data_IF_989384950470
#
_entry.id   IF_989384950470
#
_cell.length_a   1.000
_cell.length_b   1.000
_cell.length_c   1.000
_cell.angle_alpha   90.00
_cell.angle_beta   90.00
_cell.angle_gamma   90.00
#
_symmetry.space_group_name_H-M   'P 1'
#
loop_
_entity.id
_entity.type
_entity.pdbx_description
1 polymer ?
#
# COMPACT_ATOMS: atom_id res chain seq x y z
N UNK A 1 -16.24 -15.87 -10.33
CA UNK A 1 -16.27 -14.24 -10.40
C UNK A 1 -16.14 -13.36 -11.51
N UNK A 2 -16.76 -13.28 -12.39
CA UNK A 2 -16.80 -12.72 -13.76
C UNK A 2 -16.16 -11.27 -13.77
N UNK A 3 -14.78 -11.41 -14.50
CA UNK A 3 -14.46 -9.52 -14.22
C UNK A 3 -14.61 -8.79 -15.44
N UNK A 4 -15.61 -9.07 -16.51
CA UNK A 4 -15.83 -8.79 -17.49
C UNK A 4 -16.22 -7.43 -18.23
N UNK A 5 -16.05 -6.51 -17.59
CA UNK A 5 -16.26 -4.96 -17.73
C UNK A 5 -15.34 -4.24 -17.46
N UNK A 6 -14.09 -4.25 -16.75
CA UNK A 6 -13.17 -3.73 -15.97
C UNK A 6 -12.10 -3.34 -17.32
N UNK A 7 -12.03 -4.95 -18.26
CA UNK A 7 -11.02 -4.80 -18.76
C UNK A 7 -10.93 -4.00 -20.19
N UNK A 8 -12.10 -2.93 -20.54
CA UNK A 8 -12.43 -2.22 -21.79
C UNK A 8 -11.81 -0.93 -21.27
N UNK A 9 -11.07 -0.50 -20.40
CA UNK A 9 -10.82 0.58 -20.06
C UNK A 9 -9.41 0.29 -20.04
N UNK A 10 -8.39 0.79 -21.06
CA UNK A 10 -7.33 1.27 -20.74
C UNK A 10 -6.16 2.27 -19.35
N UNK A 11 -7.24 2.37 -18.88
CA UNK A 11 -6.99 2.91 -17.15
C UNK A 11 -6.25 2.14 -16.64
N UNK A 12 -4.78 2.87 -15.93
CA UNK A 12 -4.24 1.50 -15.18
C UNK A 12 -2.65 2.51 -15.48
N UNK A 13 -1.80 1.50 -14.59
CA UNK A 13 -0.33 1.83 -14.99
C UNK A 13 0.15 0.89 -15.26
N UNK A 14 1.10 0.24 -16.26
CA UNK A 14 1.51 -0.73 -16.75
C UNK A 14 2.94 -0.72 -15.50
N UNK A 15 2.88 -2.25 -14.95
CA UNK A 15 4.05 -2.96 -14.47
C UNK A 15 4.03 -4.16 -15.17
N UNK A 16 5.27 -4.32 -15.55
CA UNK A 16 5.98 -5.60 -15.78
C UNK A 16 5.26 -6.39 -16.94
N UNK A 17 4.54 -5.58 -17.48
CA UNK A 17 3.30 -5.83 -18.86
C UNK A 17 2.37 -6.14 -18.55
N UNK A 18 1.57 -5.40 -17.52
CA UNK A 18 0.54 -5.88 -17.22
C UNK A 18 -0.31 -4.47 -16.40
N UNK A 19 -1.04 -3.95 -16.81
CA UNK A 19 -1.98 -3.43 -16.42
C UNK A 19 -2.94 -3.49 -15.36
N UNK A 20 -2.11 -2.35 -14.25
CA UNK A 20 -2.67 -2.48 -13.14
C UNK A 20 -3.81 -1.44 -12.77
N UNK A 21 -4.64 -1.39 -12.68
CA UNK A 21 -5.66 0.12 -12.01
C UNK A 21 -6.47 -0.08 -10.62
N UNK A 22 -6.14 -1.62 -10.17
CA UNK A 22 -6.91 -1.54 -8.62
C UNK A 22 -6.22 -2.61 -7.75
N UNK A 23 -5.17 -2.25 -6.83
CA UNK A 23 -5.06 -3.49 -5.94
C UNK A 23 -5.95 -3.68 -4.63
N UNK A 24 -6.10 -4.58 -4.37
CA UNK A 24 -7.35 -4.83 -2.90
C UNK A 24 -6.06 -5.96 -1.87
N UNK A 25 -6.39 -5.15 -0.94
CA UNK A 25 -6.07 -5.80 0.67
C UNK A 25 -7.55 -5.95 1.70
N UNK A 26 -6.78 -7.05 2.25
CA UNK A 26 -8.49 -7.44 2.97
C UNK A 26 -9.18 -5.77 3.25
N UNK A 27 -8.63 -4.88 3.84
CA UNK A 27 -9.55 -3.65 4.40
C UNK A 27 -8.91 -2.50 3.88
N UNK A 28 -8.20 -2.75 2.44
CA UNK A 28 -7.87 -1.41 1.72
C UNK A 28 -8.21 -1.67 0.29
N UNK A 29 -8.20 -0.36 -0.17
CA UNK A 29 -8.50 -0.89 -1.72
C UNK A 29 -7.58 0.31 -3.02
N UNK A 30 -6.53 0.36 -4.26
CA UNK A 30 -5.75 1.02 -3.91
C UNK A 30 -6.55 1.46 -5.45
N UNK A 31 -6.41 2.44 -6.17
CA UNK A 31 -6.53 2.85 -7.50
C UNK A 31 -5.59 3.45 -8.34
N UNK A 32 -5.18 3.04 -9.33
CA UNK A 32 -4.12 3.46 -9.91
C UNK A 32 -4.36 4.24 -11.60
N UNK A 33 -3.72 5.40 -11.90
CA UNK A 33 -4.20 5.79 -13.46
C UNK A 33 -2.75 6.91 -13.62
N UNK A 34 -3.08 7.03 -14.90
CA UNK A 34 -1.73 7.61 -15.47
C UNK A 34 -1.99 8.82 -15.54
N UNK A 35 -3.16 9.35 -15.17
CA UNK A 35 -3.95 10.61 -15.40
C UNK A 35 -5.02 10.51 -14.47
N UNK A 36 -5.33 12.30 -14.12
CA UNK A 36 -6.05 12.70 -13.09
C UNK A 36 -7.30 12.09 -13.76
N UNK A 37 -7.95 12.21 -14.97
CA UNK A 37 -9.41 12.42 -15.47
C UNK A 37 -9.26 10.80 -15.29
N UNK A 38 -8.65 9.79 -15.58
CA UNK A 38 -8.48 8.20 -15.52
C UNK A 38 -9.17 7.78 -14.34
N UNK A 39 -8.31 8.55 -12.97
CA UNK A 39 -8.19 8.09 -11.63
C UNK A 39 -10.16 8.34 -11.10
N UNK A 40 -10.27 9.93 -11.59
CA UNK A 40 -11.35 10.07 -11.34
C UNK A 40 -12.47 9.21 -12.13
N UNK A 41 -12.80 8.98 -12.87
CA UNK A 41 -13.97 7.65 -13.67
C UNK A 41 -13.47 6.64 -13.22
N UNK A 42 -12.20 6.17 -12.80
CA UNK A 42 -12.12 4.79 -11.78
C UNK A 42 -12.79 5.19 -10.66
N UNK A 43 -12.64 5.74 -9.90
CA UNK A 43 -13.14 6.14 -8.38
C UNK A 43 -14.63 6.50 -8.66
N UNK A 44 -15.06 7.07 -9.70
CA UNK A 44 -16.94 7.40 -9.71
C UNK A 44 -17.18 6.05 -10.05
N UNK A 45 -16.71 5.36 -11.20
CA UNK A 45 -17.35 3.83 -10.77
C UNK A 45 -17.26 2.76 -9.81
N UNK A 46 -15.92 2.77 -8.69
CA UNK A 46 -15.99 2.04 -7.58
C UNK A 46 -16.70 2.57 -6.78
N UNK A 47 -17.38 4.28 -6.53
CA UNK A 47 -18.58 4.26 -5.78
C UNK A 47 -19.40 3.68 -6.39
N UNK A 48 -20.31 4.35 -7.64
CA UNK A 48 -21.27 3.02 -8.00
C UNK A 48 -21.73 1.73 -7.80
N UNK A 49 -20.29 1.03 -7.97
CA UNK A 49 -20.82 -0.40 -7.76
C UNK A 49 -20.84 -0.84 -6.32
N UNK A 50 -20.25 -0.10 -5.47
CA UNK A 50 -19.74 0.14 -3.79
C UNK A 50 -21.58 0.38 -3.68
N UNK A 51 -22.35 1.58 -3.94
CA UNK A 51 -23.85 1.76 -3.42
C UNK A 51 -24.35 0.71 -3.95
N UNK A 52 -24.26 -0.08 -5.21
CA UNK A 52 -25.12 -1.35 -5.38
C UNK A 52 -25.54 -2.13 -4.41
N UNK A 53 -24.47 -2.10 -3.57
CA UNK A 53 -24.16 -3.60 -2.65
C UNK A 53 -24.58 -2.88 -0.91
N UNK A 54 -24.82 -1.84 -0.89
CA UNK A 54 -25.04 -1.15 0.14
C UNK A 54 -23.85 -1.04 0.92
N UNK A 55 -21.92 -0.79 0.15
CA UNK A 55 -21.80 -0.23 1.04
C UNK A 55 -20.91 1.13 0.65
N UNK A 56 -20.89 1.97 1.64
CA UNK A 56 -20.62 3.28 1.90
C UNK A 56 -18.66 3.57 1.33
N UNK A 57 -18.21 4.59 0.62
CA UNK A 57 -17.39 4.89 0.15
C UNK A 57 -17.11 5.50 1.32
N UNK A 58 -15.71 5.89 2.21
CA UNK A 58 -15.80 6.64 3.48
C UNK A 58 -14.76 7.86 2.51
N UNK A 59 -14.92 8.55 2.11
CA UNK A 59 -14.40 10.27 1.58
C UNK A 59 -13.08 10.46 2.82
N UNK A 60 -13.44 10.66 4.12
CA UNK A 60 -12.35 11.13 4.90
C UNK A 60 -11.57 10.42 5.17
N UNK A 61 -10.94 9.01 5.10
CA UNK A 61 -10.06 8.26 5.11
C UNK A 61 -9.30 7.65 3.52
N UNK A 62 -10.43 8.05 2.43
CA UNK A 62 -9.18 8.40 1.28
C UNK A 62 -8.57 9.41 1.15
N UNK A 63 -7.41 8.57 0.69
CA UNK A 63 -6.13 9.89 0.26
C UNK A 63 -5.88 9.69 -1.19
N UNK A 64 -5.40 10.78 -1.79
CA UNK A 64 -4.54 10.70 -2.91
C UNK A 64 -3.75 11.14 -3.20
N UNK A 65 -2.56 10.14 -4.00
CA UNK A 65 -1.15 10.52 -3.87
C UNK A 65 -0.74 10.76 -5.54
N UNK A 66 0.02 11.67 -5.95
CA UNK A 66 0.36 12.24 -7.13
C UNK A 66 2.03 12.55 -7.48
N UNK A 67 2.36 11.45 -8.47
CA UNK A 67 4.04 12.11 -9.11
C UNK A 67 3.94 13.74 -9.17
N UNK A 68 3.21 14.62 -9.44
CA UNK A 68 3.03 15.53 -9.36
C UNK A 68 2.05 16.68 -8.67
N UNK A 69 2.59 18.53 -9.27
CA UNK A 69 1.39 19.34 -8.68
C UNK A 69 -0.10 18.57 -8.90
N UNK A 70 -0.61 18.28 -7.64
CA UNK A 70 -2.46 17.92 -7.76
C UNK A 70 -2.90 19.18 -7.11
N UNK A 71 -4.15 19.57 -8.00
CA UNK A 71 -5.22 20.56 -7.47
C UNK A 71 -5.81 19.61 -6.93
N UNK A 72 -6.78 20.57 -5.67
CA UNK A 72 -7.77 20.04 -5.17
C UNK A 72 -8.70 19.44 -5.23
N UNK A 73 -8.70 18.09 -5.05
CA UNK A 73 -9.83 17.25 -5.36
C UNK A 73 -10.81 17.04 -5.08
N UNK A 74 -12.34 17.05 -5.43
CA UNK A 74 -13.35 16.95 -4.57
C UNK A 74 -14.01 15.87 -5.14
N UNK A 75 -15.02 15.15 -4.43
CA UNK A 75 -15.97 14.56 -4.33
C UNK A 75 -17.47 14.69 -3.88
N UNK A 76 -18.30 14.52 -3.98
CA UNK A 76 -19.64 14.81 -3.55
C UNK A 76 -19.36 16.54 -2.73
N UNK A 77 -18.73 17.55 -3.20
CA UNK A 77 -18.85 18.45 -2.33
C UNK A 77 -17.47 18.59 -1.19
N UNK A 78 -16.98 17.18 -1.02
CA UNK A 78 -15.98 16.96 0.05
C UNK A 78 -14.13 16.65 -0.46
N UNK A 79 -13.97 17.29 0.05
CA UNK A 79 -12.60 17.78 -0.27
C UNK A 79 -11.48 16.25 -0.03
N UNK A 80 -11.16 15.67 -0.68
CA UNK A 80 -10.06 14.88 -0.53
C UNK A 80 -8.75 15.17 -0.45
N UNK A 81 -8.32 14.30 0.79
CA UNK A 81 -6.93 14.40 1.43
C UNK A 81 -5.86 14.48 0.65
N UNK A 82 -4.75 15.03 -0.13
CA UNK A 82 -3.32 15.07 -0.54
C UNK A 82 -2.28 14.44 0.25
N UNK A 83 -1.95 13.63 -0.23
CA UNK A 83 -0.71 12.97 0.71
C UNK A 83 0.27 12.93 -0.36
N UNK A 84 1.76 12.91 0.14
CA UNK A 84 2.81 12.15 0.14
C UNK A 84 3.66 11.66 0.16
N UNK A 85 3.24 10.57 0.94
CA UNK A 85 3.47 9.21 1.27
C UNK A 85 1.96 8.46 1.95
N UNK A 86 1.96 6.85 1.61
CA UNK A 86 1.17 6.24 2.67
C UNK A 86 1.91 5.08 2.89
N UNK A 87 1.04 4.12 3.45
CA UNK A 87 1.63 2.73 3.83
C UNK A 87 0.26 1.59 3.21
N UNK A 88 0.89 0.73 2.52
CA UNK A 88 -0.25 -0.05 1.61
C UNK A 88 0.55 -1.47 1.83
N UNK A 89 -0.55 -2.49 2.85
CA UNK A 89 0.02 -3.70 3.05
C UNK A 89 1.57 -3.59 3.50
N UNK A 90 1.56 -2.42 4.73
CA UNK A 90 2.79 -2.75 5.43
C UNK A 90 4.19 -2.21 4.69
N UNK A 91 3.57 -1.73 3.32
CA UNK A 91 4.52 -0.85 2.79
C UNK A 91 4.65 0.49 2.60
N UNK A 92 5.75 1.42 2.80
CA UNK A 92 5.71 3.00 2.58
C UNK A 92 5.78 2.99 1.32
N UNK A 93 4.86 3.45 0.40
CA UNK A 93 5.14 4.22 -0.44
C UNK A 93 5.42 6.05 -1.00
N UNK A 94 5.84 6.38 -1.59
CA UNK A 94 6.11 7.78 -1.37
C UNK A 94 5.75 8.71 -3.25
N UNK A 95 5.39 9.88 -3.25
CA UNK A 95 4.82 10.08 -4.40
C UNK A 95 6.37 10.26 -5.19
N UNK A 96 7.49 10.78 -5.14
CA UNK A 96 8.74 10.72 -5.63
C UNK A 96 9.21 9.49 -5.98
N UNK A 97 8.55 7.93 -5.70
CA UNK A 97 9.10 6.78 -5.69
C UNK A 97 10.50 6.39 -5.57
N UNK A 98 10.75 7.51 -4.38
CA UNK A 98 11.69 6.99 -3.68
C UNK A 98 11.77 5.85 -2.27
N UNK A 99 12.04 4.86 -2.75
CA UNK A 99 12.40 3.85 -1.45
C UNK A 99 13.13 3.43 -0.76
N UNK A 100 13.91 4.76 -0.72
CA UNK A 100 15.01 5.52 0.47
C UNK A 100 14.62 4.92 2.13
N UNK A 101 13.95 5.61 1.74
CA UNK A 101 12.61 5.73 3.34
C UNK A 101 12.21 4.92 3.77
N UNK A 102 11.67 3.56 3.05
CA UNK A 102 10.97 2.34 3.25
C UNK A 102 11.88 1.45 3.54
N UNK A 103 13.46 1.40 3.02
CA UNK A 103 14.31 0.46 3.35
C UNK A 103 14.72 0.89 4.98
N UNK A 104 15.07 2.14 5.01
CA UNK A 104 15.42 2.83 6.70
C UNK A 104 14.34 2.12 7.31
N UNK A 105 13.13 2.26 7.66
CA UNK A 105 12.09 1.90 8.04
C UNK A 105 12.63 0.36 8.40
N UNK A 106 12.48 -0.25 7.50
CA UNK A 106 12.40 -2.06 7.29
C UNK A 106 13.11 -2.00 8.18
N UNK A 107 14.65 -1.40 8.01
CA UNK A 107 16.22 -1.58 9.00
C UNK A 107 15.89 -0.92 9.96
N UNK A 108 15.53 -0.30 10.36
CA UNK A 108 14.93 0.23 11.87
C UNK A 108 14.32 -1.03 12.47
N UNK A 109 12.91 -1.29 11.89
CA UNK A 109 11.87 -2.14 12.35
C UNK A 109 12.47 -3.71 12.76
N UNK A 110 13.56 -4.32 11.86
CA UNK A 110 14.56 -5.52 11.74
C UNK A 110 15.45 -5.07 13.25
N UNK A 111 16.10 -3.85 13.18
CA UNK A 111 17.26 -3.64 14.64
C UNK A 111 16.40 -3.82 15.62
N UNK A 112 15.31 -3.17 16.01
CA UNK A 112 13.97 -2.94 16.96
C UNK A 112 14.08 -4.44 17.78
N UNK A 113 13.88 -5.67 16.76
CA UNK A 113 13.17 -6.91 17.01
C UNK A 113 14.93 -7.25 17.38
N UNK A 114 15.53 -7.49 16.88
CA UNK A 114 17.37 -7.71 17.45
C UNK A 114 17.28 -7.31 18.80
N UNK A 115 17.40 -6.22 19.12
CA UNK A 115 17.23 -5.38 20.32
C UNK A 115 16.42 -6.24 21.31
N UNK A 116 14.90 -6.18 20.99
CA UNK A 116 14.37 -6.98 21.96
C UNK A 116 14.65 -8.44 22.23
N UNK A 117 14.82 -9.04 21.17
CA UNK A 117 15.68 -10.81 21.32
C UNK A 117 17.27 -11.01 21.90
N UNK A 118 17.89 -9.63 22.18
CA UNK A 118 19.37 -9.58 22.43
C UNK A 118 19.95 -10.87 23.60
N UNK A 119 18.54 -10.69 24.88
CA UNK A 119 18.64 -11.95 26.01
C UNK A 119 18.64 -13.05 25.33
N UNK A 120 17.57 -13.72 24.47
CA UNK A 120 17.79 -14.51 23.96
C UNK A 120 18.73 -15.12 22.78
N UNK A 121 19.42 -14.28 22.29
CA UNK A 121 20.37 -13.99 21.55
C UNK A 121 22.19 -14.88 22.38
N UNK A 122 22.18 -14.18 23.47
CA UNK A 122 23.07 -13.98 24.70
C UNK A 122 23.47 -15.24 25.59
N UNK A 123 21.36 -16.12 25.31
CA UNK A 123 21.84 -17.13 26.61
C UNK A 123 22.60 -18.05 25.80
N UNK A 124 23.48 -19.12 26.52
CA UNK A 124 23.89 -20.00 26.66
C UNK A 124 22.97 -21.66 26.43
N UNK A 125 22.04 -20.93 27.07
CA UNK A 125 21.05 -22.33 26.61
C UNK A 125 20.61 -22.22 25.55
N UNK A 126 20.36 -21.77 24.98
CA UNK A 126 19.73 -21.47 23.59
C UNK A 126 20.71 -22.03 22.12
N UNK A 127 20.27 -23.11 21.40
CA UNK A 127 20.74 -23.31 20.76
C UNK A 127 21.11 -22.91 19.31
N UNK A 128 22.65 -22.65 18.81
CA UNK A 128 22.69 -21.37 17.47
C UNK A 128 21.65 -22.06 16.69
N UNK A 129 21.12 -23.07 16.36
CA UNK A 129 19.93 -23.76 15.25
C UNK A 129 19.06 -22.74 16.09
N UNK A 130 18.14 -22.43 17.34
CA UNK A 130 17.53 -21.89 17.01
C UNK A 130 17.15 -20.58 17.06
N UNK A 131 18.43 -19.92 17.47
CA UNK A 131 18.61 -18.51 17.44
C UNK A 131 18.26 -17.83 16.03
N UNK A 132 19.61 -18.90 15.15
CA UNK A 132 19.01 -19.11 13.58
C UNK A 132 17.30 -18.87 13.00
N UNK A 133 16.69 -19.93 13.77
CA UNK A 133 15.44 -20.17 12.98
C UNK A 133 14.45 -18.62 13.32
N UNK A 134 14.89 -18.28 14.77
CA UNK A 134 14.31 -17.09 15.38
C UNK A 134 14.54 -15.85 14.32
N UNK A 135 15.67 -15.75 13.86
CA UNK A 135 16.35 -14.53 13.26
C UNK A 135 15.49 -14.76 11.70
N UNK A 136 15.61 -15.76 11.38
CA UNK A 136 14.83 -16.24 10.07
C UNK A 136 13.26 -15.78 9.78
N UNK A 137 12.39 -16.35 11.16
CA UNK A 137 11.10 -16.24 11.51
C UNK A 137 10.35 -14.57 11.93
N UNK A 138 11.29 -13.55 12.45
CA UNK A 138 10.89 -12.54 12.67
C UNK A 138 11.76 -11.06 12.41
N UNK A 139 12.69 -11.57 12.17
CA UNK A 139 14.04 -10.34 11.47
C UNK A 139 13.54 -10.47 10.02
N UNK A 140 13.59 -11.56 9.56
CA UNK A 140 14.03 -11.54 8.04
C UNK A 140 12.47 -11.22 7.15
N UNK A 141 11.52 -11.22 7.50
CA UNK A 141 10.07 -10.86 7.21
C UNK A 141 10.08 -9.49 6.80
N UNK A 142 10.43 -8.85 7.74
CA UNK A 142 10.29 -7.07 8.10
C UNK A 142 12.02 -6.54 7.44
N UNK A 143 12.58 -6.89 6.97
CA UNK A 143 13.83 -6.35 6.52
C UNK A 143 13.59 -6.62 5.22
N UNK A 144 13.36 -7.83 4.11
CA UNK A 144 12.86 -8.26 3.46
C UNK A 144 11.47 -8.13 2.98
#
# INVERSE_FOLDING_TARGET
MRNTKLEKAQAGIRIAGRNINHLRYPDDSTLMAESEEELKSLLMKVKEESEKVALKFNIQKTKIMASGPITSWQIDWETMKTVTDFILGGFKITADGDCSHEIKRRLLLGRKVMTNLDSIFKSRDITLSAKVHLVRAMVFPLVM
#
